data_IF_499566484757
#
_entry.id   IF_499566484757
#
_cell.length_a   1.000
_cell.length_b   1.000
_cell.length_c   1.000
_cell.angle_alpha   90.00
_cell.angle_beta   90.00
_cell.angle_gamma   90.00
#
_symmetry.space_group_name_H-M   'P 1'
#
loop_
_entity.id
_entity.type
_entity.pdbx_description
1 polymer ?
#
# COMPACT_ATOMS: atom_id res chain seq x y z
N UNK A 1 -67.95 19.41 -12.14
CA UNK A 1 -66.55 20.30 -12.54
C UNK A 1 -66.26 21.10 -10.98
N UNK A 2 -65.39 20.49 -10.97
CA UNK A 2 -64.78 21.57 -9.70
C UNK A 2 -62.69 21.05 -9.67
N UNK A 3 -62.24 21.79 -10.31
CA UNK A 3 -60.74 22.13 -10.69
C UNK A 3 -59.84 22.10 -9.18
N UNK A 4 -58.76 21.17 -8.83
CA UNK A 4 -58.01 21.61 -7.53
C UNK A 4 -56.35 21.31 -8.28
N UNK A 5 -56.29 22.37 -8.56
CA UNK A 5 -54.66 23.16 -8.79
C UNK A 5 -53.59 22.40 -7.58
N UNK A 6 -52.56 21.64 -7.92
CA UNK A 6 -51.83 21.15 -7.49
C UNK A 6 -50.29 22.14 -8.00
N UNK A 7 -49.59 22.74 -7.41
CA UNK A 7 -48.39 23.59 -8.18
C UNK A 7 -47.16 22.09 -8.46
N UNK A 8 -46.48 22.43 -9.56
CA UNK A 8 -45.50 22.22 -10.14
C UNK A 8 -44.32 22.52 -9.11
N UNK A 9 -43.67 21.65 -8.80
CA UNK A 9 -41.95 21.88 -8.23
C UNK A 9 -41.60 21.07 -9.00
N UNK A 10 -40.72 22.00 -10.25
CA UNK A 10 -39.53 21.47 -10.69
C UNK A 10 -38.34 21.97 -9.85
N UNK A 11 -37.90 20.68 -9.32
CA UNK A 11 -36.08 20.28 -8.92
C UNK A 11 -35.51 19.33 -9.95
N UNK A 12 -35.04 20.53 -10.58
CA UNK A 12 -33.64 20.38 -11.49
C UNK A 12 -32.40 20.29 -10.21
N UNK A 13 -32.30 19.04 -9.27
CA UNK A 13 -30.66 19.24 -8.84
C UNK A 13 -29.86 18.61 -9.49
N UNK A 14 -28.84 18.82 -9.92
CA UNK A 14 -27.67 18.31 -10.21
C UNK A 14 -27.52 16.65 -9.32
N UNK A 15 -27.23 15.90 -9.45
CA UNK A 15 -27.27 14.92 -8.89
C UNK A 15 -25.62 14.17 -9.17
N UNK A 16 -24.55 14.15 -8.15
CA UNK A 16 -23.34 14.26 -8.67
C UNK A 16 -23.32 12.38 -8.89
N UNK A 17 -22.25 11.59 -9.65
CA UNK A 17 -22.64 10.54 -10.08
C UNK A 17 -21.70 9.76 -8.70
N UNK A 18 -22.17 8.65 -8.82
CA UNK A 18 -22.16 7.47 -7.64
C UNK A 18 -20.04 7.53 -7.38
N UNK A 19 -19.56 8.10 -8.18
CA UNK A 19 -18.36 7.87 -7.91
C UNK A 19 -18.10 9.00 -7.04
N UNK A 20 -18.14 10.79 -7.52
CA UNK A 20 -18.19 11.87 -6.54
C UNK A 20 -18.80 11.12 -5.30
N UNK A 21 -19.89 11.08 -4.83
CA UNK A 21 -20.30 10.28 -3.87
C UNK A 21 -19.41 9.41 -2.83
N UNK A 22 -18.45 8.50 -3.61
CA UNK A 22 -17.70 7.79 -2.83
C UNK A 22 -16.29 8.83 -2.76
N UNK A 23 -15.77 9.80 -3.38
CA UNK A 23 -15.01 10.51 -3.01
C UNK A 23 -15.47 11.70 -2.04
N UNK A 24 -16.51 12.21 -1.95
CA UNK A 24 -16.56 13.02 -0.99
C UNK A 24 -17.18 12.38 0.43
N UNK A 25 -17.70 11.16 0.16
CA UNK A 25 -17.96 10.21 1.63
C UNK A 25 -16.21 9.99 2.18
N UNK A 26 -15.56 9.86 1.52
CA UNK A 26 -14.57 9.80 2.20
C UNK A 26 -13.68 10.73 2.45
N UNK A 27 -13.53 12.34 2.22
CA UNK A 27 -13.13 13.48 2.70
C UNK A 27 -14.30 13.36 4.14
N UNK A 28 -15.48 13.23 3.84
CA UNK A 28 -16.62 13.84 5.34
C UNK A 28 -16.22 12.34 6.36
N UNK A 29 -15.56 11.24 6.37
CA UNK A 29 -14.96 10.09 7.00
C UNK A 29 -14.20 10.85 7.98
N UNK A 30 -13.21 12.17 7.64
CA UNK A 30 -12.47 12.34 8.96
C UNK A 30 -12.32 13.09 9.98
N UNK A 31 -14.14 13.32 10.05
CA UNK A 31 -14.41 14.08 10.86
C UNK A 31 -15.30 13.39 12.53
N UNK A 32 -14.85 11.89 12.24
CA UNK A 32 -15.94 10.85 13.23
C UNK A 32 -14.73 9.91 13.72
N UNK A 33 -13.60 9.68 13.14
CA UNK A 33 -12.77 8.91 13.68
C UNK A 33 -11.91 9.46 15.01
N UNK A 34 -12.61 8.55 16.16
CA UNK A 34 -11.52 8.61 17.44
C UNK A 34 -10.15 8.72 17.55
N UNK A 35 -9.43 10.14 17.91
CA UNK A 35 -7.95 10.33 18.00
C UNK A 35 -7.63 8.84 18.53
N UNK A 36 -6.85 8.19 17.70
CA UNK A 36 -6.02 6.84 17.97
C UNK A 36 -4.81 7.68 18.26
N UNK A 37 -4.39 8.03 19.28
CA UNK A 37 -2.98 8.60 20.05
C UNK A 37 -2.93 6.94 20.54
N UNK A 38 -1.57 6.09 19.92
CA UNK A 38 -1.15 5.66 20.36
C UNK A 38 -1.29 4.32 19.97
N UNK A 39 -0.55 4.23 18.71
CA UNK A 39 0.55 2.75 18.44
C UNK A 39 1.72 3.00 18.32
N UNK A 40 2.92 2.17 18.18
CA UNK A 40 4.38 2.59 18.18
C UNK A 40 4.73 2.54 16.69
N UNK A 41 5.09 3.69 16.54
CA UNK A 41 5.62 3.97 14.64
C UNK A 41 6.72 2.43 14.28
N UNK A 42 6.34 1.98 13.65
CA UNK A 42 6.56 0.92 12.26
C UNK A 42 7.96 1.79 11.74
N UNK A 43 9.40 1.66 12.93
CA UNK A 43 10.25 1.76 11.62
C UNK A 43 10.67 1.42 10.86
N UNK A 44 10.12 1.97 9.48
CA UNK A 44 9.88 2.12 8.21
C UNK A 44 12.02 2.63 8.14
N UNK A 45 12.75 1.80 8.11
CA UNK A 45 14.24 2.33 7.87
C UNK A 45 14.33 3.34 6.26
N UNK A 46 13.88 4.50 6.36
CA UNK A 46 14.54 5.02 5.12
C UNK A 46 16.28 4.81 5.22
N UNK A 47 16.94 4.30 3.90
CA UNK A 47 18.01 4.04 3.82
C UNK A 47 18.81 5.76 4.24
N UNK A 48 19.24 5.78 5.40
CA UNK A 48 19.97 6.29 6.07
C UNK A 48 21.59 6.33 4.82
N UNK A 49 21.70 7.13 4.36
CA UNK A 49 22.97 6.99 3.69
C UNK A 49 24.43 7.17 4.61
N UNK A 50 24.91 6.17 5.47
CA UNK A 50 26.08 6.34 5.92
C UNK A 50 27.32 6.70 4.94
N UNK A 51 27.18 8.18 5.36
CA UNK A 51 28.55 8.78 4.70
C UNK A 51 30.06 8.61 5.97
N UNK A 52 30.24 8.04 5.39
CA UNK A 52 32.18 8.08 5.44
C UNK A 52 32.80 8.91 5.38
N UNK A 53 33.52 9.90 6.61
CA UNK A 53 33.70 10.90 6.83
C UNK A 53 35.43 11.24 6.15
N UNK A 54 35.22 11.92 4.99
CA UNK A 54 35.99 12.25 4.13
C UNK A 54 36.10 13.73 3.38
N UNK A 55 36.99 14.65 4.49
CA UNK A 55 37.10 15.73 4.01
C UNK A 55 37.70 16.24 2.84
N UNK A 56 37.40 16.61 2.21
CA UNK A 56 37.81 17.04 0.17
C UNK A 56 36.72 18.29 -0.06
N UNK A 57 37.52 19.64 0.10
CA UNK A 57 36.75 20.63 -0.46
C UNK A 57 36.97 20.71 -2.01
N UNK A 58 35.30 20.59 -2.66
CA UNK A 58 34.95 20.62 -4.22
C UNK A 58 33.62 20.35 -4.55
N UNK A 59 32.51 20.77 -5.21
CA UNK A 59 31.42 20.62 -5.04
C UNK A 59 31.23 19.61 -6.16
N UNK A 60 31.99 18.52 -5.63
CA UNK A 60 31.72 17.14 -6.82
C UNK A 60 30.31 16.81 -7.21
N UNK A 61 29.45 17.27 -7.94
CA UNK A 61 28.52 16.80 -8.42
C UNK A 61 28.27 15.29 -8.44
N UNK A 62 27.61 14.07 -7.42
CA UNK A 62 27.48 13.16 -7.64
C UNK A 62 26.61 12.61 -8.15
N UNK A 63 27.37 11.71 -9.30
CA UNK A 63 25.96 11.60 -10.07
C UNK A 63 25.04 9.98 -9.81
N UNK A 64 23.34 10.87 -10.30
CA UNK A 64 22.40 9.86 -10.08
C UNK A 64 22.92 8.30 -10.19
N UNK A 65 22.52 7.44 -9.01
CA UNK A 65 22.80 5.58 -10.11
C UNK A 65 21.30 5.53 -10.97
N UNK A 66 21.98 4.81 -11.54
CA UNK A 66 21.11 4.50 -12.91
C UNK A 66 20.16 4.07 -12.19
N UNK A 67 20.58 2.73 -11.24
CA UNK A 67 19.27 1.89 -10.60
C UNK A 67 17.96 3.09 -9.95
N UNK A 68 18.37 4.23 -9.19
CA UNK A 68 17.12 5.39 -8.56
C UNK A 68 16.90 5.56 -9.86
N UNK A 69 17.51 6.36 -10.85
CA UNK A 69 16.47 6.89 -12.22
C UNK A 69 15.88 6.13 -12.93
N UNK A 70 15.98 4.82 -12.79
CA UNK A 70 15.21 3.98 -13.62
C UNK A 70 14.14 3.23 -12.58
N UNK A 71 14.30 3.27 -11.67
CA UNK A 71 13.09 3.00 -10.31
C UNK A 71 12.21 4.75 -10.28
N UNK A 72 12.73 5.78 -10.79
CA UNK A 72 11.86 6.60 -10.43
C UNK A 72 10.99 7.17 -12.14
N UNK A 73 11.55 6.70 -13.01
CA UNK A 73 10.92 6.83 -14.45
C UNK A 73 10.04 5.18 -14.68
N UNK A 74 9.95 4.57 -13.58
CA UNK A 74 8.90 3.61 -13.82
C UNK A 74 7.93 3.93 -12.59
N UNK A 75 8.24 4.80 -11.34
CA UNK A 75 6.87 5.86 -10.79
C UNK A 75 6.32 6.81 -12.03
N UNK A 76 7.55 7.43 -12.16
CA UNK A 76 6.77 8.44 -13.15
C UNK A 76 5.83 7.74 -14.46
N UNK A 77 6.10 6.99 -15.12
CA UNK A 77 5.37 6.38 -16.25
C UNK A 77 3.72 5.68 -15.64
N UNK A 78 4.06 5.07 -14.40
CA UNK A 78 2.68 4.83 -13.77
C UNK A 78 1.97 6.18 -13.61
N UNK A 79 2.48 6.55 -13.00
CA UNK A 79 1.67 8.42 -12.53
C UNK A 79 0.63 8.73 -14.03
N UNK A 80 1.90 9.19 -14.96
CA UNK A 80 1.39 9.96 -16.12
C UNK A 80 0.54 8.78 -17.07
N UNK A 81 0.90 7.96 -17.12
CA UNK A 81 0.04 6.64 -17.89
C UNK A 81 -1.49 6.38 -16.67
N UNK A 82 -1.93 6.19 -15.63
CA UNK A 82 -2.91 6.58 -14.98
C UNK A 82 -3.65 7.13 -15.37
N UNK A 83 -3.10 8.58 -14.74
CA UNK A 83 -3.65 10.11 -15.61
C UNK A 83 -4.08 10.10 -16.68
N UNK A 84 -3.40 9.49 -17.42
CA UNK A 84 -4.13 9.23 -18.80
C UNK A 84 -5.13 8.58 -18.82
N UNK A 85 -5.36 7.50 -18.32
CA UNK A 85 -6.25 6.66 -18.08
C UNK A 85 -7.53 7.37 -17.65
N UNK A 86 -7.48 8.03 -16.39
CA UNK A 86 -8.21 8.56 -15.86
C UNK A 86 -9.16 9.26 -16.69
N UNK A 87 -8.21 10.08 -17.26
CA UNK A 87 -9.41 11.16 -18.22
C UNK A 87 -9.58 10.28 -19.08
N UNK A 88 -9.18 9.40 -19.85
CA UNK A 88 -9.79 8.57 -20.67
C UNK A 88 -11.40 7.88 -20.18
N UNK A 89 -11.57 7.20 -19.33
CA UNK A 89 -12.79 7.01 -18.30
C UNK A 89 -13.54 8.25 -18.36
N UNK A 90 -13.10 9.50 -17.90
CA UNK A 90 -14.15 10.53 -18.11
C UNK A 90 -14.49 10.83 -19.19
N UNK A 91 -13.81 11.00 -20.36
CA UNK A 91 -14.69 10.86 -21.32
C UNK A 91 -14.98 9.81 -22.65
N UNK A 92 -14.84 9.11 -21.65
CA UNK A 92 -15.68 7.25 -22.05
C UNK A 92 -14.84 6.60 -23.40
N UNK A 93 -13.84 7.21 -23.11
CA UNK A 93 -12.34 6.92 -24.45
C UNK A 93 -11.49 5.48 -23.88
N UNK A 94 -11.65 4.39 -24.30
CA UNK A 94 -10.26 3.07 -24.11
C UNK A 94 -9.01 3.58 -24.18
N UNK A 95 -8.37 3.20 -23.33
CA UNK A 95 -7.06 3.52 -23.47
C UNK A 95 -6.00 2.69 -22.96
N UNK A 96 -6.45 1.02 -23.74
CA UNK A 96 -5.74 -0.17 -23.14
C UNK A 96 -3.78 0.01 -23.04
N UNK A 97 -3.01 0.86 -24.13
CA UNK A 97 -1.79 0.97 -24.14
C UNK A 97 -1.36 1.55 -22.78
N UNK A 98 -2.11 2.83 -22.22
CA UNK A 98 -1.90 3.38 -21.20
C UNK A 98 -1.52 2.67 -20.13
N UNK A 99 -2.64 1.92 -19.98
CA UNK A 99 -3.55 0.50 -18.75
C UNK A 99 -1.92 -0.13 -18.89
N UNK A 100 -1.27 -0.91 -19.68
CA UNK A 100 -0.19 -1.32 -19.43
C UNK A 100 1.23 -0.86 -19.69
N UNK A 101 1.09 0.44 -20.19
CA UNK A 101 2.44 1.65 -19.82
C UNK A 101 2.80 1.51 -18.20
N UNK A 102 1.57 2.22 -17.72
CA UNK A 102 1.33 1.75 -16.25
C UNK A 102 1.67 0.52 -15.47
N UNK A 103 1.12 -0.60 -15.82
CA UNK A 103 1.57 -1.82 -15.62
C UNK A 103 2.91 -2.44 -15.59
N UNK A 104 3.76 -1.75 -16.85
CA UNK A 104 4.93 -1.79 -17.12
C UNK A 104 6.10 -1.04 -16.04
N UNK A 105 6.04 0.21 -15.95
CA UNK A 105 6.48 0.95 -15.01
C UNK A 105 6.07 0.56 -13.75
N UNK A 106 5.16 0.10 -13.28
CA UNK A 106 5.22 -0.92 -12.01
C UNK A 106 5.74 -2.05 -11.99
N UNK A 107 5.89 -2.81 -12.69
CA UNK A 107 6.83 -3.72 -12.60
C UNK A 107 8.13 -3.42 -12.94
N UNK A 108 8.62 -2.82 -13.74
CA UNK A 108 10.01 -1.79 -13.68
C UNK A 108 10.32 -1.46 -12.28
N UNK A 109 9.55 -0.15 -11.52
CA UNK A 109 10.10 0.10 -9.85
C UNK A 109 9.88 -0.62 -8.96
N UNK A 110 8.93 -2.10 -8.75
CA UNK A 110 8.95 -2.74 -7.71
C UNK A 110 9.53 -3.77 -8.13
N UNK A 111 10.46 -4.05 -9.49
CA UNK A 111 10.95 -5.21 -9.52
C UNK A 111 12.79 -4.62 -9.05
N UNK A 112 12.86 -3.56 -8.75
CA UNK A 112 14.26 -2.89 -8.45
C UNK A 112 14.06 -2.95 -6.80
N UNK A 113 12.64 -2.46 -6.12
CA UNK A 113 12.25 -2.53 -4.99
C UNK A 113 12.63 -3.86 -4.29
N UNK A 114 12.22 -5.21 -4.78
CA UNK A 114 12.39 -6.32 -4.42
C UNK A 114 13.63 -6.78 -4.43
N UNK A 115 14.69 -6.31 -5.46
CA UNK A 115 16.08 -7.00 -5.30
C UNK A 115 16.56 -6.01 -4.36
N UNK A 116 16.28 -4.98 -4.20
CA UNK A 116 17.38 -3.81 -3.22
C UNK A 116 16.59 -4.24 -1.79
N UNK A 117 15.44 -5.12 -1.67
CA UNK A 117 14.81 -5.64 -0.15
C UNK A 117 15.69 -7.20 -0.03
N UNK A 118 15.70 -7.42 -1.04
CA UNK A 118 15.68 -9.31 -0.86
C UNK A 118 17.20 -10.04 -1.54
N UNK A 119 17.82 -8.99 -1.69
CA UNK A 119 19.26 -9.13 -2.68
C UNK A 119 19.00 -9.95 -4.36
N UNK A 120 19.99 -11.12 -4.42
CA UNK A 120 20.16 -11.86 -5.48
C UNK A 120 19.14 -12.89 -5.19
N UNK A 121 18.22 -13.65 -5.81
CA UNK A 121 17.26 -14.81 -6.16
C UNK A 121 17.95 -16.10 -6.04
N UNK A 122 17.56 -16.97 -4.81
CA UNK A 122 18.19 -18.20 -4.84
C UNK A 122 17.19 -18.63 -4.93
N UNK A 123 17.13 -20.13 -5.31
CA UNK A 123 15.87 -21.46 -4.90
C UNK A 123 15.83 -21.86 -3.52
N UNK A 124 16.31 -21.10 -2.75
CA UNK A 124 16.37 -21.67 -1.12
C UNK A 124 15.08 -21.47 -0.55
N UNK A 125 14.67 -22.68 0.36
CA UNK A 125 13.37 -22.54 0.65
C UNK A 125 13.28 -21.54 1.72
N UNK A 126 14.55 -20.66 2.41
CA UNK A 126 14.51 -19.59 3.16
C UNK A 126 14.24 -18.37 2.29
N UNK A 127 14.80 -18.35 1.22
CA UNK A 127 14.68 -17.01 0.44
C UNK A 127 13.13 -17.49 -0.04
N UNK A 128 12.38 -18.07 -0.79
CA UNK A 128 11.22 -18.40 -1.14
C UNK A 128 10.31 -17.88 0.17
N UNK A 129 10.20 -18.45 1.25
CA UNK A 129 9.73 -18.17 2.33
C UNK A 129 10.11 -16.58 2.76
N UNK A 130 10.87 -16.09 2.59
CA UNK A 130 11.16 -14.14 2.76
C UNK A 130 10.78 -13.73 1.48
N UNK A 131 10.55 -13.89 0.55
CA UNK A 131 9.73 -13.74 -0.35
C UNK A 131 8.56 -13.75 -0.32
N UNK A 132 7.95 -14.80 0.14
CA UNK A 132 7.07 -14.84 -0.26
C UNK A 132 5.83 -13.76 0.81
N UNK A 133 6.55 -13.56 2.27
CA UNK A 133 6.32 -12.35 3.12
C UNK A 133 6.50 -11.25 3.25
N UNK A 134 6.93 -10.80 1.99
CA UNK A 134 8.17 -9.48 1.53
C UNK A 134 6.49 -8.61 0.69
N UNK A 135 6.14 -7.49 1.21
CA UNK A 135 4.97 -7.06 0.71
C UNK A 135 5.26 -6.16 -1.10
N UNK A 136 6.39 -5.57 -0.85
CA UNK A 136 7.13 -5.32 -1.79
C UNK A 136 7.08 -6.72 -3.12
N UNK A 137 7.27 -8.13 -2.92
CA UNK A 137 7.05 -8.99 -3.66
C UNK A 137 6.14 -9.53 -4.09
N UNK A 138 5.05 -8.90 -2.70
CA UNK A 138 3.18 -9.08 -3.00
C UNK A 138 2.69 -8.29 -4.56
N UNK A 139 3.27 -6.83 -4.58
CA UNK A 139 3.11 -6.13 -4.86
C UNK A 139 3.35 -5.96 -6.41
N UNK A 140 4.51 -7.13 -6.62
CA UNK A 140 4.94 -7.10 -8.04
C UNK A 140 4.12 -8.30 -8.55
N UNK A 141 3.91 -9.18 -7.75
CA UNK A 141 2.89 -10.34 -7.86
C UNK A 141 1.93 -9.66 -9.03
N UNK A 142 1.40 -9.04 -7.75
CA UNK A 142 -0.07 -8.41 -8.17
C UNK A 142 0.46 -7.57 -9.60
N UNK A 143 1.33 -6.94 -9.99
CA UNK A 143 1.54 -6.11 -11.09
C UNK A 143 1.93 -6.71 -11.97
N UNK A 144 2.19 -7.77 -11.90
CA UNK A 144 2.58 -8.88 -13.12
C UNK A 144 1.13 -9.42 -13.38
N UNK A 145 0.08 -9.77 -12.43
CA UNK A 145 -0.74 -10.41 -12.55
C UNK A 145 -1.75 -9.02 -13.28
N UNK A 146 -2.01 -8.57 -13.24
CA UNK A 146 -2.54 -7.39 -14.11
C UNK A 146 -2.23 -6.78 -15.29
N UNK A 147 -0.76 -7.24 -15.63
CA UNK A 147 -0.43 -6.41 -16.71
C UNK A 147 -0.74 -7.78 -17.39
N UNK A 148 -0.90 -9.12 -17.63
CA UNK A 148 -1.34 -9.91 -18.21
C UNK A 148 -2.92 -10.06 -18.44
N UNK A 149 -3.67 -9.49 -17.25
CA UNK A 149 -5.16 -9.73 -17.06
C UNK A 149 -6.01 -8.59 -18.38
N UNK A 150 -7.09 -9.04 -18.29
CA UNK A 150 -8.07 -7.76 -19.29
C UNK A 150 -7.67 -6.42 -18.33
N UNK A 151 -7.74 -5.06 -18.85
CA UNK A 151 -7.85 -3.89 -17.80
C UNK A 151 -8.99 -3.84 -16.97
N UNK A 152 -8.81 -3.84 -15.50
CA UNK A 152 -9.35 -3.64 -15.39
C UNK A 152 -8.99 -2.16 -14.37
N UNK A 153 -9.51 -0.92 -14.59
CA UNK A 153 -8.85 0.82 -14.55
C UNK A 153 -8.48 0.72 -12.73
N UNK A 154 -9.45 0.50 -12.21
CA UNK A 154 -9.06 0.62 -10.60
C UNK A 154 -8.41 0.03 -9.75
N UNK A 155 -7.54 -1.29 -10.22
CA UNK A 155 -6.32 -1.98 -9.70
C UNK A 155 -5.18 -0.94 -9.88
N UNK A 156 -5.24 0.08 -10.71
CA UNK A 156 -3.69 1.31 -10.76
C UNK A 156 -4.00 1.72 -9.40
N UNK A 157 -5.02 2.23 -8.80
CA UNK A 157 -5.05 3.45 -8.06
C UNK A 157 -4.10 3.14 -6.70
N UNK A 158 -3.98 1.76 -6.31
CA UNK A 158 -2.36 1.97 -5.24
C UNK A 158 -1.28 2.27 -5.82
N UNK A 159 -1.03 1.45 -6.99
CA UNK A 159 0.14 2.02 -7.68
C UNK A 159 0.39 3.08 -7.82
N UNK A 160 -0.99 3.79 -8.20
CA UNK A 160 -0.47 5.57 -8.56
C UNK A 160 -0.50 6.54 -7.24
N UNK A 161 -1.27 5.84 -6.34
CA UNK A 161 -1.21 6.23 -5.06
C UNK A 161 0.63 6.35 -4.59
N UNK A 162 1.38 5.12 -4.37
CA UNK A 162 2.80 5.05 -3.72
C UNK A 162 3.65 5.25 -4.98
N UNK A 163 3.13 5.84 -6.16
CA UNK A 163 3.90 6.58 -6.72
C UNK A 163 3.87 7.76 -7.10
N UNK A 164 3.11 8.28 -6.47
CA UNK A 164 2.78 9.71 -6.06
C UNK A 164 4.17 9.78 -4.94
N UNK A 165 4.17 9.53 -4.07
CA UNK A 165 5.30 9.67 -2.62
C UNK A 165 6.57 9.74 -2.95
N UNK A 166 6.41 8.63 -3.92
CA UNK A 166 7.85 8.11 -4.69
C UNK A 166 8.38 8.97 -5.56
N UNK A 167 7.46 9.94 -6.12
CA UNK A 167 7.97 11.25 -7.65
C UNK A 167 7.90 11.96 -6.58
N UNK A 168 7.40 12.11 -5.66
CA UNK A 168 7.58 13.78 -5.03
C UNK A 168 9.14 13.49 -3.70
N UNK A 169 9.02 12.56 -3.12
CA UNK A 169 10.48 11.95 -2.88
C UNK A 169 11.39 12.09 -3.50
N UNK A 170 11.89 11.61 -4.89
CA UNK A 170 12.34 11.56 -6.26
C UNK A 170 13.03 13.12 -6.39
N UNK A 171 11.55 14.04 -6.73
CA UNK A 171 11.92 15.58 -6.78
C UNK A 171 12.81 16.54 -6.16
N UNK A 172 11.96 15.89 -4.92
CA UNK A 172 12.99 16.40 -3.77
C UNK A 172 14.25 16.27 -3.55
N UNK A 173 14.80 15.19 -3.48
CA UNK A 173 16.02 14.80 -3.15
C UNK A 173 16.71 14.84 -4.50
N UNK A 174 16.42 15.15 -5.84
CA UNK A 174 17.61 14.90 -6.83
C UNK A 174 17.07 16.47 -7.74
N UNK A 175 16.39 17.12 -7.72
CA UNK A 175 16.08 18.53 -8.27
C UNK A 175 15.82 19.64 -7.21
N UNK A 176 16.08 19.48 -5.96
CA UNK A 176 15.56 20.34 -4.97
C UNK A 176 17.06 20.74 -4.24
N UNK A 177 17.47 21.94 -4.00
CA UNK A 177 18.81 22.16 -3.12
C UNK A 177 18.20 21.62 -1.67
N UNK A 178 19.61 21.08 -1.37
CA UNK A 178 19.27 20.35 0.35
C UNK A 178 19.59 21.25 1.28
N UNK A 179 18.45 21.32 2.06
CA UNK A 179 18.64 22.55 3.44
C UNK A 179 19.80 22.15 4.42
N UNK A 180 20.48 23.17 4.19
CA UNK A 180 22.08 23.12 5.28
C UNK A 180 21.23 23.37 6.42
N UNK A 181 22.23 22.48 7.26
CA UNK A 181 21.70 21.53 8.63
C UNK A 181 22.18 22.87 9.26
N UNK A 182 22.88 24.06 9.33
CA UNK A 182 23.92 24.58 10.08
C UNK A 182 22.82 26.19 10.52
N UNK A 183 22.90 26.61 11.38
CA UNK A 183 22.47 28.42 11.75
C UNK A 183 23.96 29.05 11.43
N UNK A 184 24.46 29.64 9.99
CA UNK A 184 25.32 30.54 10.45
C UNK A 184 25.66 31.15 11.92
N UNK A 185 26.66 31.16 12.22
CA UNK A 185 26.95 32.06 13.64
C UNK A 185 26.96 33.36 13.32
N UNK A 186 27.08 33.91 12.37
CA UNK A 186 26.42 35.38 11.86
C UNK A 186 25.06 35.78 11.62
N UNK A 187 24.06 34.89 12.32
CA UNK A 187 22.73 35.95 12.42
C UNK A 187 21.78 36.40 10.73
N UNK A 188 22.73 36.42 10.31
CA UNK A 188 22.01 36.76 8.47
C UNK A 188 21.25 36.00 8.00
N UNK A 189 19.63 36.62 7.75
CA UNK A 189 18.96 35.57 7.06
C UNK A 189 19.46 35.10 5.65
N UNK A 190 19.99 33.97 5.91
CA UNK A 190 20.22 33.38 4.41
C UNK A 190 18.43 33.33 3.80
N UNK A 191 18.39 34.31 2.74
CA UNK A 191 17.42 34.78 1.70
C UNK A 191 16.64 33.12 1.09
N UNK A 192 15.49 32.97 1.48
CA UNK A 192 15.33 31.52 1.56
C UNK A 192 14.47 31.52 -0.08
N UNK A 193 16.07 30.23 -0.30
CA UNK A 193 15.92 30.02 -1.58
C UNK A 193 14.27 28.69 -2.13
N UNK A 194 13.55 29.46 -3.12
CA UNK A 194 12.51 29.18 -3.32
C UNK A 194 12.67 27.47 -3.16
N UNK A 195 13.80 26.80 -3.79
CA UNK A 195 14.25 25.31 -3.79
C UNK A 195 13.79 24.65 -2.40
N UNK A 196 14.57 25.31 -1.27
CA UNK A 196 14.26 25.15 -0.24
C UNK A 196 13.09 25.27 0.71
N UNK A 197 12.28 26.24 0.44
CA UNK A 197 10.80 26.29 0.68
C UNK A 197 10.10 25.06 0.36
N UNK A 198 10.26 25.00 -1.09
CA UNK A 198 9.41 23.79 -1.91
C UNK A 198 10.18 22.28 -1.32
N UNK A 199 11.39 21.97 -0.78
CA UNK A 199 11.52 20.81 -0.18
C UNK A 199 11.19 20.24 0.49
N UNK A 200 11.13 21.83 1.86
CA UNK A 200 10.53 21.50 3.12
C UNK A 200 8.65 21.27 2.75
N UNK A 201 8.01 21.98 2.39
CA UNK A 201 6.50 21.59 1.59
C UNK A 201 6.72 20.32 1.35
N UNK A 202 7.17 19.76 0.00
CA UNK A 202 7.09 18.44 -0.44
C UNK A 202 7.12 17.74 0.63
N UNK A 203 8.03 17.64 2.08
CA UNK A 203 8.40 16.87 2.92
C UNK A 203 7.50 16.72 3.84
N UNK A 204 6.84 18.42 4.02
CA UNK A 204 5.88 18.29 5.29
C UNK A 204 4.61 17.96 4.29
N UNK A 205 4.21 17.81 3.29
CA UNK A 205 3.09 17.13 2.80
C UNK A 205 3.07 15.71 2.73
N UNK A 206 4.35 15.07 2.31
CA UNK A 206 4.67 13.67 2.52
C UNK A 206 4.07 13.12 3.98
N UNK A 207 4.84 13.83 4.79
CA UNK A 207 4.87 13.56 6.39
C UNK A 207 3.01 13.48 6.94
N UNK A 208 2.69 14.43 6.18
CA UNK A 208 1.28 14.77 6.22
C UNK A 208 -0.11 13.79 5.92
N UNK A 209 0.36 13.45 4.64
CA UNK A 209 -0.74 12.39 4.16
C UNK A 209 -0.32 11.17 3.86
N UNK A 210 0.96 10.81 4.16
CA UNK A 210 1.31 9.39 4.39
C UNK A 210 0.29 8.79 4.79
N UNK A 211 0.16 8.39 6.17
CA UNK A 211 -0.71 7.71 6.85
C UNK A 211 -2.30 7.54 6.05
N UNK A 212 -2.51 8.22 6.40
CA UNK A 212 -3.97 8.75 5.35
C UNK A 212 -4.10 8.06 4.17
N UNK A 213 -2.85 8.44 3.08
CA UNK A 213 -3.19 7.53 1.75
C UNK A 213 -3.01 6.11 2.07
N UNK A 214 -1.90 5.78 3.31
CA UNK A 214 -2.00 3.94 3.08
C UNK A 214 -3.04 3.58 3.98
N UNK A 215 -3.93 4.21 4.52
CA UNK A 215 -5.62 3.52 4.75
C UNK A 215 -6.44 3.96 3.69
N UNK A 216 -6.25 4.88 2.51
CA UNK A 216 -7.07 4.78 1.18
C UNK A 216 -6.68 3.89 0.31
N UNK A 217 -5.61 3.77 0.55
CA UNK A 217 -5.35 2.38 -0.22
C UNK A 217 -5.77 0.85 0.23
N UNK A 218 -5.39 0.85 1.18
CA UNK A 218 -6.20 0.01 2.53
C UNK A 218 -7.46 -0.54 1.51
N UNK A 219 -8.38 0.62 2.23
CA UNK A 219 -10.03 0.78 1.66
C UNK A 219 -9.77 0.24 0.31
N UNK A 220 -9.43 1.01 -0.84
CA UNK A 220 -9.61 1.23 -2.38
C UNK A 220 -9.29 -0.45 -2.71
N UNK A 221 -8.27 -1.63 -1.83
CA UNK A 221 -8.21 -2.67 -1.62
C UNK A 221 -9.35 -3.83 -1.43
N UNK A 222 -9.57 -2.86 -0.34
CA UNK A 222 -10.95 -4.23 0.59
C UNK A 222 -12.34 -3.80 -0.63
N UNK A 223 -12.56 -2.76 -0.51
CA UNK A 223 -13.52 -2.44 -0.94
C UNK A 223 -14.15 -2.23 -2.66
N UNK A 224 -13.19 -1.41 -3.34
CA UNK A 224 -13.19 -1.17 -4.81
C UNK A 224 -12.43 -2.18 -5.59
N UNK A 225 -11.24 -2.54 -5.64
CA UNK A 225 -10.52 -3.79 -6.09
C UNK A 225 -11.39 -4.80 -6.26
N UNK A 226 -11.42 -5.30 -4.64
CA UNK A 226 -12.30 -6.80 -4.54
C UNK A 226 -14.00 -6.72 -4.94
N UNK A 227 -14.28 -5.82 -4.29
CA UNK A 227 -15.46 -5.59 -4.80
C UNK A 227 -16.33 -5.71 -6.40
N UNK A 228 -15.31 -4.72 -7.24
CA UNK A 228 -15.24 -4.77 -8.44
C UNK A 228 -14.66 -6.46 -9.15
N UNK A 229 -14.19 -6.44 -8.83
CA UNK A 229 -13.95 -7.70 -9.36
C UNK A 229 -14.63 -9.25 -8.94
N UNK A 230 -15.31 -8.92 -7.85
CA UNK A 230 -16.12 -10.18 -7.35
C UNK A 230 -17.10 -10.13 -8.69
N UNK A 231 -17.67 -8.71 -7.98
CA UNK A 231 -19.31 -8.66 -8.76
C UNK A 231 -18.89 -8.54 -10.43
N UNK A 232 -17.46 -8.29 -10.88
CA UNK A 232 -17.11 -8.81 -12.32
C UNK A 232 -17.49 -9.99 -12.47
N UNK A 233 -17.05 -11.20 -11.41
CA UNK A 233 -16.74 -12.52 -11.37
C UNK A 233 -18.40 -13.31 -11.32
N UNK A 234 -19.19 -12.58 -10.53
CA UNK A 234 -20.51 -13.04 -10.91
C UNK A 234 -21.96 -12.67 -11.54
N UNK A 235 -21.32 -11.31 -12.13
CA UNK A 235 -21.98 -11.23 -13.54
C UNK A 235 -21.76 -12.08 -14.93
N UNK A 236 -20.35 -12.72 -14.63
CA UNK A 236 -19.56 -13.60 -15.80
C UNK A 236 -19.51 -12.80 -16.62
N UNK A 237 -18.89 -11.36 -16.70
CA UNK A 237 -17.73 -10.31 -17.02
C UNK A 237 -16.53 -10.68 -17.04
N UNK A 238 -15.86 -11.05 -15.67
CA UNK A 238 -14.76 -11.38 -15.42
C UNK A 238 -14.48 -12.73 -15.13
N UNK A 239 -13.38 -13.31 -14.98
CA UNK A 239 -13.08 -15.16 -14.62
C UNK A 239 -12.94 -14.98 -13.27
N UNK A 240 -13.03 -16.33 -12.29
CA UNK A 240 -13.56 -16.32 -11.55
C UNK A 240 -11.81 -16.14 -10.17
N UNK A 241 -11.17 -16.11 -11.70
CA UNK A 241 -9.64 -16.50 -10.97
C UNK A 241 -9.23 -14.71 -10.47
N UNK A 242 -9.71 -13.86 -10.95
CA UNK A 242 -9.51 -12.49 -10.27
C UNK A 242 -9.86 -12.35 -9.14
N UNK A 243 -11.32 -12.55 -8.48
CA UNK A 243 -11.41 -12.44 -6.98
C UNK A 243 -10.84 -13.48 -5.99
N UNK A 244 -10.41 -14.43 -6.37
CA UNK A 244 -9.77 -15.35 -5.50
C UNK A 244 -8.01 -15.11 -5.42
N UNK A 245 -7.48 -14.79 -6.89
CA UNK A 245 -5.88 -13.86 -6.49
C UNK A 245 -5.82 -12.81 -5.57
N UNK A 246 -6.79 -12.18 -5.76
CA UNK A 246 -6.62 -10.58 -4.84
C UNK A 246 -7.36 -11.14 -3.98
N UNK A 247 -8.51 -11.80 -3.27
CA UNK A 247 -8.66 -12.09 -1.84
C UNK A 247 -7.24 -13.10 -1.49
N UNK A 248 -7.02 -14.04 -2.35
CA UNK A 248 -5.46 -14.60 -1.42
C UNK A 248 -4.51 -13.09 -1.13
N UNK A 249 -4.17 -12.12 -1.87
CA UNK A 249 -3.10 -11.22 -1.59
C UNK A 249 -3.91 -10.28 -0.72
N UNK A 250 -5.02 -10.08 -0.17
CA UNK A 250 -5.53 -9.54 0.58
C UNK A 250 -5.38 -10.11 1.99
N UNK A 251 -5.27 -11.19 2.03
CA UNK A 251 -5.18 -12.20 3.17
C UNK A 251 -4.01 -12.01 3.60
N UNK A 252 -2.90 -12.23 2.88
CA UNK A 252 -1.23 -11.98 3.06
C UNK A 252 -1.36 -10.08 3.49
N UNK A 253 -1.76 -9.36 3.47
CA UNK A 253 -2.27 -8.12 3.49
C UNK A 253 -2.44 -7.86 4.73
N UNK A 254 -3.81 -8.77 5.13
CA UNK A 254 -4.46 -8.47 6.41
C UNK A 254 -3.36 -9.18 8.01
N UNK A 255 -2.59 -9.76 7.05
CA UNK A 255 -1.29 -10.22 8.65
C UNK A 255 -0.46 -9.35 8.55
N UNK A 256 -0.18 -8.37 7.32
CA UNK A 256 0.94 -7.76 7.53
C UNK A 256 0.57 -6.05 7.78
N UNK A 257 0.00 -5.92 7.05
CA UNK A 257 -0.80 -4.17 7.42
C UNK A 257 -2.32 -4.24 8.52
N UNK A 258 -1.50 -3.28 9.19
CA UNK A 258 -2.84 -2.69 10.05
C UNK A 258 -3.79 -1.95 9.58
N UNK A 259 -3.38 -1.13 8.33
CA UNK A 259 -4.57 -0.55 7.93
C UNK A 259 -5.10 -1.25 6.83
N UNK A 260 -5.14 -2.74 6.59
CA UNK A 260 -6.13 -3.86 5.88
C UNK A 260 -6.91 -3.94 6.74
N UNK A 261 -6.25 -4.73 7.67
CA UNK A 261 -7.23 -4.97 9.06
C UNK A 261 -8.38 -3.99 9.61
N UNK A 262 -7.71 -2.64 9.75
CA UNK A 262 -8.82 -1.72 10.13
C UNK A 262 -9.92 -1.38 9.07
N UNK A 263 -9.29 -1.58 7.65
CA UNK A 263 -10.43 -1.41 6.48
C UNK A 263 -11.41 -2.51 6.84
N UNK A 264 -10.95 -3.86 6.54
CA UNK A 264 -11.63 -4.77 6.74
C UNK A 264 -12.74 -5.06 7.99
N UNK A 265 -12.02 -4.10 8.89
CA UNK A 265 -12.72 -3.68 10.47
C UNK A 265 -14.24 -3.12 10.40
N UNK A 266 -13.88 -1.76 9.84
CA UNK A 266 -14.93 -0.98 9.51
C UNK A 266 -16.00 -1.46 8.37
N UNK A 267 -15.13 -2.16 7.27
CA UNK A 267 -16.77 -2.96 6.37
C UNK A 267 -17.52 -3.75 6.92
N UNK A 268 -17.11 -4.75 8.58
CA UNK A 268 -17.54 -5.77 9.01
C UNK A 268 -18.45 -5.05 9.74
N UNK A 269 -17.88 -4.09 10.27
CA UNK A 269 -19.20 -3.01 11.21
C UNK A 269 -20.10 -2.50 10.78
N UNK A 270 -20.28 -1.92 9.44
CA UNK A 270 -21.11 -1.38 8.18
C UNK A 270 -22.11 -2.73 7.50
N UNK A 271 -21.53 -3.86 7.49
CA UNK A 271 -22.37 -5.11 6.97
C UNK A 271 -23.19 -5.37 8.34
N UNK A 272 -22.96 -5.67 9.77
CA UNK A 272 -22.97 -5.48 10.71
C UNK A 272 -23.97 -4.72 10.61
N UNK A 273 -24.19 -3.02 10.53
CA UNK A 273 -25.21 -2.64 11.02
C UNK A 273 -26.03 -2.41 10.05
N UNK A 274 -25.94 -3.12 9.12
CA UNK A 274 -27.34 -3.09 8.00
C UNK A 274 -28.00 -4.59 8.00
N UNK A 275 -26.84 -5.75 8.31
CA UNK A 275 -27.73 -6.79 8.67
C UNK A 275 -28.90 -6.80 9.97
N UNK A 276 -28.30 -5.95 11.23
CA UNK A 276 -29.10 -6.08 12.39
C UNK A 276 -30.27 -5.24 12.09
N UNK A 277 -30.69 -3.89 11.50
CA UNK A 277 -31.73 -3.82 10.82
C UNK A 277 -33.32 -4.58 10.75
N UNK A 278 -34.32 -4.21 11.33
CA UNK A 278 -35.46 -5.07 11.27
C UNK A 278 -36.60 -5.25 10.10
N UNK A 279 -35.57 -4.61 9.24
CA UNK A 279 -35.99 -4.68 7.71
C UNK A 279 -35.10 -5.62 6.90
N UNK A 280 -34.11 -6.41 6.96
CA UNK A 280 -32.95 -6.84 6.64
C UNK A 280 -33.66 -8.25 6.35
N UNK A 281 -34.14 -8.81 4.56
CA UNK A 281 -34.55 -9.63 4.62
C UNK A 281 -33.53 -11.10 5.18
N UNK A 282 -34.38 -12.11 5.38
CA UNK A 282 -33.39 -13.32 5.99
C UNK A 282 -32.30 -14.07 4.75
N UNK A 283 -32.95 -14.12 3.95
CA UNK A 283 -32.23 -14.30 2.45
C UNK A 283 -30.95 -13.82 2.64
N UNK A 284 -30.78 -12.03 2.69
CA UNK A 284 -29.69 -11.38 3.00
C UNK A 284 -28.79 -11.99 3.76
N UNK A 285 -29.20 -11.71 4.89
CA UNK A 285 -28.49 -12.33 6.75
C UNK A 285 -28.17 -13.87 6.47
N UNK A 286 -29.02 -14.92 6.17
CA UNK A 286 -28.44 -15.99 5.82
C UNK A 286 -26.64 -16.29 4.49
N UNK A 287 -27.68 -15.08 3.46
CA UNK A 287 -26.13 -15.24 2.03
C UNK A 287 -24.55 -14.54 2.74
N UNK A 288 -25.06 -13.61 3.50
CA UNK A 288 -24.04 -12.56 3.97
C UNK A 288 -23.08 -13.56 5.55
N UNK A 289 -24.21 -14.27 6.21
CA UNK A 289 -23.02 -15.07 7.08
C UNK A 289 -22.59 -16.32 6.56
N UNK A 290 -23.27 -17.09 5.71
CA UNK A 290 -22.47 -17.95 4.57
C UNK A 290 -21.30 -17.24 4.02
N UNK A 291 -21.00 -16.21 3.46
CA UNK A 291 -20.01 -15.96 2.67
C UNK A 291 -19.03 -15.40 3.65
N UNK A 292 -19.17 -14.95 4.89
CA UNK A 292 -18.40 -14.40 6.22
C UNK A 292 -17.88 -15.92 6.39
N UNK A 293 -18.20 -17.44 6.68
CA UNK A 293 -17.99 -18.20 6.99
C UNK A 293 -17.06 -18.62 6.61
N UNK A 294 -17.19 -18.38 4.92
CA UNK A 294 -16.16 -18.97 3.72
C UNK A 294 -15.32 -18.23 3.96
N UNK A 295 -15.06 -16.68 3.70
CA UNK A 295 -14.25 -16.60 4.16
C UNK A 295 -12.87 -16.47 5.37
N UNK A 296 -13.76 -16.56 6.81
CA UNK A 296 -13.29 -16.86 7.89
C UNK A 296 -12.39 -18.24 7.92
N UNK A 297 -12.72 -19.27 7.38
CA UNK A 297 -12.37 -20.60 6.92
C UNK A 297 -11.06 -20.43 6.52
N UNK A 298 -11.26 -19.74 4.84
CA UNK A 298 -10.21 -19.54 4.19
C UNK A 298 -8.94 -18.52 4.88
N UNK A 299 -9.26 -17.77 5.69
CA UNK A 299 -8.04 -16.60 6.25
C UNK A 299 -7.87 -17.63 7.32
N UNK A 300 -8.36 -18.36 8.37
CA UNK A 300 -8.02 -19.08 9.23
C UNK A 300 -6.86 -20.82 8.76
N UNK A 301 -6.72 -20.90 7.29
CA UNK A 301 -6.34 -22.10 7.16
C UNK A 301 -4.80 -21.58 7.35
N UNK A 302 -4.11 -22.15 7.61
CA UNK A 302 -2.41 -22.20 8.44
C UNK A 302 -1.47 -21.33 7.29
N UNK A 303 -0.98 -20.44 7.44
CA UNK A 303 0.13 -19.89 7.08
C UNK A 303 1.06 -20.31 7.93
N UNK A 304 2.00 -21.81 7.80
CA UNK A 304 2.80 -21.92 8.84
C UNK A 304 4.50 -20.59 8.94
N UNK A 305 3.93 -19.80 10.01
CA UNK A 305 5.39 -18.89 10.29
C UNK A 305 6.00 -19.50 11.45
N UNK A 306 6.66 -20.25 10.22
CA UNK A 306 7.88 -20.89 11.82
C UNK A 306 8.73 -19.54 11.44
N UNK A 307 8.72 -18.97 12.38
CA UNK A 307 10.17 -17.78 12.82
C UNK A 307 10.68 -18.44 13.02
N UNK A 308 12.23 -17.73 12.13
CA UNK A 308 13.60 -18.63 12.39
C UNK A 308 14.11 -17.30 13.90
N UNK A 309 14.74 -18.64 14.74
CA UNK A 309 15.09 -18.54 16.10
C UNK A 309 16.09 -17.59 15.78
N UNK A 310 16.41 -16.54 16.71
CA UNK A 310 17.26 -15.34 16.57
C UNK A 310 19.04 -15.91 16.21
N UNK A 311 19.19 -15.91 15.88
CA UNK A 311 21.34 -16.01 15.88
C UNK A 311 22.06 -15.99 17.21
N UNK A 312 22.00 -17.31 17.55
CA UNK A 312 22.48 -17.66 18.82
C UNK A 312 23.67 -17.07 18.67
N UNK A 313 23.91 -16.25 19.69
CA UNK A 313 25.41 -15.34 20.12
C UNK A 313 26.44 -17.09 20.55
N UNK A 314 26.90 -16.62 19.21
CA UNK A 314 28.47 -18.16 19.98
C UNK A 314 28.99 -17.36 21.28
N UNK A 315 28.87 -18.00 22.00
CA UNK A 315 29.83 -18.00 23.27
C UNK A 315 31.07 -19.02 22.89
N UNK A 316 31.86 -18.81 23.28
CA UNK A 316 33.16 -20.11 23.29
C UNK A 316 32.66 -20.64 23.85
N UNK A 317 32.86 -22.27 22.97
CA UNK A 317 32.92 -23.51 23.51
C UNK A 317 34.47 -23.57 24.17
N UNK A 318 34.21 -23.82 25.54
CA UNK A 318 35.66 -24.28 26.32
C UNK A 318 35.58 -25.56 26.35
N UNK A 319 36.43 -26.65 26.09
CA UNK A 319 36.51 -27.92 25.73
C UNK A 319 36.43 -28.40 27.57
N UNK A 320 35.69 -29.77 27.79
CA UNK A 320 35.76 -30.92 28.62
C UNK A 320 36.89 -30.47 29.93
N UNK A 321 36.34 -30.22 31.26
CA UNK A 321 37.07 -31.14 31.87
C UNK A 321 36.06 -32.34 32.47
N UNK A 322 36.50 -33.46 32.24
CA UNK A 322 35.80 -34.89 33.13
C UNK A 322 36.09 -35.01 34.49
N UNK A 323 34.86 -34.86 35.45
CA UNK A 323 35.42 -35.26 36.90
C UNK A 323 34.40 -36.62 37.11
N UNK A 324 34.85 -37.29 37.76
CA UNK A 324 34.45 -39.08 38.00
C UNK A 324 34.14 -38.51 39.21
N UNK A 325 32.70 -38.80 40.03
CA UNK A 325 32.59 -39.37 41.18
C UNK A 325 31.26 -40.30 41.27
N UNK A 326 31.65 -41.93 40.89
CA UNK A 326 30.76 -42.89 41.03
C UNK A 326 31.82 -43.17 42.49
N UNK A 327 31.14 -43.36 43.74
CA UNK A 327 31.10 -43.81 44.76
C UNK A 327 30.83 -45.56 44.79
N UNK A 328 30.67 -46.51 44.86
CA UNK A 328 30.20 -48.14 45.29
C UNK A 328 29.44 -47.87 46.69
N UNK A 329 28.41 -48.70 47.24
CA UNK A 329 28.00 -49.11 48.48
C UNK A 329 28.03 -50.33 49.06
N UNK A 330 29.13 -50.29 49.85
CA UNK A 330 29.12 -51.41 50.88
C UNK A 330 29.17 -50.89 52.26
N UNK A 331 28.21 -52.12 52.51
CA UNK A 331 28.39 -51.34 54.33
C UNK A 331 26.70 -51.38 54.66
#
# INVERSE_FOLDING_TARGET
MAAVHAPFCKQTVDTPTLFERSVIAITTLDSRLPSLTTYPRSNLNMPSSAGSSTSATGSAYKPMSYTHLAWSIGHLVVLLSTLWNTLGVLFLQSRPKAYSLAYGGAILSWSIVVYKSLGTPTLSKAYIQRAAMDENVQYLVVALYWFFSKPIFVTLLPFAIFSTFHSLSFIRTSFLPKVPSKKDASGAEQQQQIGVVLSRGIQSWVKQNYETAMYCVAFIEVLVIQGRVTLGALTFQNSFLHPLFFAHFLRLRYYLSPQTRSAVSVVNQHINHYLDHPSCPAMVKKGTNLARSLIIQYADSIISTTAAPPPGRTGPQTPNSVNSNRTPNSG
#
